data_IF_442222489718
#
_entry.id   IF_442222489718
#
_cell.length_a   1.000
_cell.length_b   1.000
_cell.length_c   1.000
_cell.angle_alpha   90.00
_cell.angle_beta   90.00
_cell.angle_gamma   90.00
#
_symmetry.space_group_name_H-M   'P 1'
#
loop_
_entity.id
_entity.type
_entity.pdbx_description
1 polymer ?
#
# COMPACT_ATOMS: atom_id res chain seq x y z
N UNK A 1 3.23 10.84 0.87
CA UNK A 1 2.65 9.46 -0.33
C UNK A 1 4.12 9.33 -0.53
N UNK A 2 4.58 8.22 -0.88
CA UNK A 2 6.06 8.00 -1.36
C UNK A 2 5.62 7.63 -2.47
N UNK A 3 6.79 8.05 -3.70
CA UNK A 3 6.34 8.32 -5.30
C UNK A 3 7.14 7.52 -5.86
N UNK A 4 8.30 6.14 -5.18
CA UNK A 4 9.48 5.93 -5.69
C UNK A 4 9.36 4.85 -5.01
N UNK A 5 9.36 5.11 -3.96
CA UNK A 5 9.23 3.22 -3.13
C UNK A 5 8.52 2.84 -2.48
N UNK A 6 8.12 1.26 -2.53
CA UNK A 6 7.23 0.79 -2.08
C UNK A 6 7.04 0.32 -0.72
N UNK A 7 7.98 0.38 0.57
CA UNK A 7 8.11 0.42 1.29
C UNK A 7 9.16 1.19 1.79
N UNK A 8 8.96 1.90 3.62
CA UNK A 8 10.53 2.01 3.69
C UNK A 8 10.10 1.98 5.94
N UNK A 9 11.43 1.58 6.03
CA UNK A 9 11.48 1.64 7.96
C UNK A 9 12.54 2.98 8.31
N UNK A 10 11.65 3.37 8.80
CA UNK A 10 11.77 4.93 9.80
C UNK A 10 12.61 4.34 11.01
N UNK A 11 13.91 4.31 11.26
CA UNK A 11 14.57 3.71 12.44
C UNK A 11 14.06 4.80 14.12
N UNK A 12 14.28 6.16 13.37
CA UNK A 12 13.95 7.09 14.82
C UNK A 12 12.42 6.97 15.30
N UNK A 13 11.31 6.67 14.18
CA UNK A 13 10.29 6.32 14.71
C UNK A 13 9.60 4.71 15.30
N UNK A 14 10.67 3.75 14.93
CA UNK A 14 10.73 2.33 14.25
C UNK A 14 9.24 1.84 13.72
N UNK A 15 9.29 2.70 12.78
CA UNK A 15 7.78 2.51 12.05
C UNK A 15 8.06 2.02 10.55
N UNK A 16 7.51 1.28 10.18
CA UNK A 16 7.48 0.95 8.72
C UNK A 16 6.21 1.25 8.10
N UNK A 17 6.44 1.64 6.76
CA UNK A 17 5.55 2.49 5.82
C UNK A 17 5.46 1.78 4.89
N UNK A 18 3.88 1.34 4.61
CA UNK A 18 4.01 0.42 2.83
C UNK A 18 3.14 2.16 2.08
N UNK A 19 3.42 1.81 0.90
CA UNK A 19 2.84 2.28 -0.38
C UNK A 19 1.67 1.76 -0.51
N UNK A 20 0.40 3.07 -0.58
CA UNK A 20 -1.05 2.57 -0.89
C UNK A 20 -0.85 2.21 -2.20
N UNK A 21 0.06 2.17 -3.20
CA UNK A 21 -0.47 1.56 -4.26
C UNK A 21 0.05 0.18 -4.27
N UNK A 22 1.08 -0.20 -3.91
CA UNK A 22 1.25 -1.72 -3.43
C UNK A 22 0.00 -2.50 -2.40
N UNK A 23 -0.41 -2.12 -1.57
CA UNK A 23 -1.35 -2.34 -1.04
C UNK A 23 -3.03 -2.25 -2.05
N UNK A 24 -2.94 -1.65 -3.21
CA UNK A 24 -4.45 -1.20 -4.24
C UNK A 24 -4.10 -2.39 -5.22
N UNK A 25 -2.92 -2.89 -5.70
CA UNK A 25 -2.61 -3.11 -6.67
C UNK A 25 -0.91 -4.19 -6.82
N UNK A 26 -0.71 -4.35 -6.14
CA UNK A 26 0.31 -5.76 -5.38
C UNK A 26 -0.70 -6.74 -5.05
N UNK A 27 -0.15 -8.42 -5.26
CA UNK A 27 -0.75 -9.30 -4.70
C UNK A 27 -0.15 -9.26 -3.67
N UNK A 28 -0.56 -10.45 -2.83
CA UNK A 28 -0.19 -11.02 -1.51
C UNK A 28 1.20 -10.99 -1.09
N UNK A 29 1.83 -11.78 -2.08
CA UNK A 29 3.15 -11.61 -2.37
C UNK A 29 3.92 -10.94 -2.74
N UNK A 30 3.92 -9.48 -3.54
CA UNK A 30 3.91 -8.97 -3.75
C UNK A 30 4.63 -7.74 -2.10
N UNK A 31 2.85 -7.71 -1.53
CA UNK A 31 2.85 -7.00 -0.42
C UNK A 31 4.10 -7.70 0.75
N UNK A 32 3.74 -8.87 0.88
CA UNK A 32 4.18 -9.64 1.78
C UNK A 32 6.33 -9.68 1.63
N UNK A 33 6.69 -9.67 0.30
CA UNK A 33 8.17 -9.22 -0.39
C UNK A 33 8.30 -7.91 0.64
N UNK A 34 7.98 -6.99 -0.03
CA UNK A 34 8.37 -5.29 1.07
C UNK A 34 8.15 -5.69 2.07
N UNK A 35 6.75 -5.90 2.47
CA UNK A 35 6.86 -5.97 4.29
C UNK A 35 8.07 -6.49 4.94
N UNK A 36 8.51 -7.94 4.41
CA UNK A 36 9.52 -8.55 4.65
C UNK A 36 10.76 -7.88 4.83
N UNK A 37 11.06 -7.34 3.54
CA UNK A 37 12.48 -6.49 3.21
C UNK A 37 12.21 -5.28 4.25
N UNK A 38 11.42 -4.99 4.80
CA UNK A 38 11.25 -3.56 5.52
C UNK A 38 11.70 -4.18 6.59
N UNK A 39 10.68 -5.35 7.32
CA UNK A 39 11.03 -5.69 8.44
C UNK A 39 12.24 -6.38 8.88
N UNK A 40 13.28 -6.56 7.70
CA UNK A 40 14.61 -7.23 8.11
C UNK A 40 15.32 -6.08 8.42
N UNK A 41 15.32 -4.94 7.63
CA UNK A 41 15.64 -3.71 7.77
C UNK A 41 15.61 -3.10 9.33
N UNK A 42 14.10 -3.48 9.97
CA UNK A 42 14.20 -3.17 11.43
C UNK A 42 14.60 -3.82 12.19
N UNK A 43 14.88 -5.27 11.86
CA UNK A 43 15.58 -6.16 12.78
C UNK A 43 17.18 -5.49 12.95
N UNK A 44 17.70 -5.47 11.70
CA UNK A 44 19.46 -5.32 11.55
C UNK A 44 19.50 -3.91 12.50
N UNK A 45 18.75 -2.93 12.60
CA UNK A 45 18.54 -1.42 12.93
C UNK A 45 18.92 -1.51 14.96
N UNK A 46 17.31 -2.94 15.33
CA UNK A 46 17.41 -2.91 16.38
C UNK A 46 18.48 -3.89 17.10
N UNK A 47 19.58 -4.79 16.19
CA UNK A 47 20.22 -5.65 16.77
C UNK A 47 21.47 -4.87 16.41
N UNK A 48 21.81 -3.99 15.88
CA UNK A 48 23.30 -3.19 15.47
C UNK A 48 23.33 -1.83 15.26
N UNK A 49 22.33 -1.45 15.53
CA UNK A 49 22.21 0.22 15.44
C UNK A 49 22.03 0.78 13.98
N UNK A 50 22.86 2.26 13.70
CA UNK A 50 22.96 2.88 12.38
C UNK A 50 24.57 2.37 11.96
N UNK A 51 24.92 1.22 12.38
CA UNK A 51 25.78 1.11 12.03
C UNK A 51 26.07 0.21 10.98
N UNK A 52 25.60 -1.04 10.58
CA UNK A 52 25.44 -2.02 9.35
C UNK A 52 24.92 -0.98 8.08
N UNK A 53 25.64 -1.50 6.73
CA UNK A 53 25.25 -0.76 5.67
C UNK A 53 23.69 -1.13 5.25
N UNK A 54 22.67 -0.76 4.55
CA UNK A 54 21.14 -0.91 4.25
C UNK A 54 21.14 -2.80 3.86
N UNK A 55 22.32 -2.87 2.72
CA UNK A 55 22.30 -4.13 2.62
C UNK A 55 23.47 -5.34 2.48
N UNK A 56 23.76 -4.50 3.55
CA UNK A 56 24.75 -5.54 4.10
C UNK A 56 25.29 -6.79 4.62
N UNK A 57 26.37 -7.48 5.34
CA UNK A 57 26.49 -8.79 6.00
C UNK A 57 24.57 -8.79 6.99
N UNK A 58 24.95 -7.45 7.45
CA UNK A 58 23.89 -7.96 8.50
C UNK A 58 22.37 -8.17 8.49
N UNK A 59 22.10 -7.46 7.02
CA UNK A 59 20.66 -7.84 6.64
C UNK A 59 20.96 -8.89 5.71
N UNK A 60 22.03 -9.19 5.30
CA UNK A 60 21.49 -10.80 4.08
C UNK A 60 21.35 -11.30 5.41
N UNK A 61 22.41 -11.64 6.55
CA UNK A 61 22.12 -13.17 7.45
C UNK A 61 20.43 -12.38 7.57
N UNK A 62 19.84 -11.56 7.99
CA UNK A 62 18.38 -11.46 8.94
C UNK A 62 17.65 -11.58 7.65
N UNK A 63 17.64 -11.51 6.32
CA UNK A 63 16.96 -11.66 5.17
C UNK A 63 17.44 -13.09 4.94
N UNK A 64 17.95 -14.65 5.66
CA UNK A 64 17.88 -15.55 5.36
C UNK A 64 17.76 -16.71 6.59
N UNK A 65 17.17 -15.74 7.78
CA UNK A 65 16.69 -16.07 9.05
C UNK A 65 15.31 -15.56 8.69
N UNK A 66 14.26 -14.73 7.96
CA UNK A 66 13.20 -14.28 7.60
C UNK A 66 12.76 -15.27 5.99
N UNK A 67 13.52 -16.40 5.56
CA UNK A 67 13.76 -17.38 4.34
C UNK A 67 12.93 -16.57 2.94
N UNK A 68 13.87 -14.84 3.14
CA UNK A 68 13.92 -14.22 1.80
C UNK A 68 14.79 -14.13 1.52
N UNK A 69 15.00 -13.94 -0.10
CA UNK A 69 16.20 -13.52 -0.78
C UNK A 69 16.89 -11.61 -0.77
N UNK A 70 17.63 -12.12 -0.38
CA UNK A 70 18.66 -10.13 0.17
C UNK A 70 18.64 -9.62 -1.14
N UNK A 71 17.39 -9.29 -1.94
CA UNK A 71 17.44 -8.19 -2.70
C UNK A 71 17.86 -7.06 -2.22
N UNK A 72 18.42 -5.98 -2.98
CA UNK A 72 18.06 -4.55 -2.87
C UNK A 72 16.83 -4.20 -3.18
N UNK A 73 16.35 -4.44 -4.70
CA UNK A 73 14.98 -3.83 -4.51
C UNK A 73 14.18 -4.83 -4.77
N UNK A 74 12.96 -4.94 -4.47
CA UNK A 74 11.63 -5.76 -4.57
C UNK A 74 11.40 -5.89 -6.14
N UNK A 75 11.30 -6.83 -6.84
CA UNK A 75 11.02 -6.37 -7.89
C UNK A 75 9.60 -6.41 -8.18
N UNK A 76 8.27 -5.45 -7.90
CA UNK A 76 7.20 -5.77 -8.52
C UNK A 76 6.97 -5.22 -9.36
N UNK A 77 6.05 -5.59 -10.41
CA UNK A 77 6.03 -5.67 -11.88
C UNK A 77 4.87 -3.73 -11.77
N UNK A 78 5.54 -3.30 -11.72
CA UNK A 78 4.73 -1.80 -11.73
C UNK A 78 4.09 -0.93 -13.06
N UNK A 79 4.69 -1.96 -13.87
CA UNK A 79 4.53 -1.56 -15.48
C UNK A 79 2.99 -1.65 -15.44
N UNK A 80 2.47 -2.74 -14.55
CA UNK A 80 0.83 -2.87 -15.04
C UNK A 80 0.24 -1.62 -13.99
N UNK A 81 0.63 -0.88 -12.89
CA UNK A 81 0.24 -0.60 -12.25
C UNK A 81 0.15 1.59 -12.54
N UNK A 82 -0.34 1.47 -13.74
CA UNK A 82 0.08 3.23 -14.77
C UNK A 82 -1.88 3.61 -14.34
N UNK A 83 -2.58 2.36 -13.92
CA UNK A 83 -3.83 3.06 -13.60
C UNK A 83 -4.05 3.93 -12.37
N UNK A 84 -5.01 4.79 -12.49
CA UNK A 84 -5.06 5.77 -11.56
C UNK A 84 -5.68 5.58 -10.21
N UNK A 85 -5.01 4.98 -9.10
CA UNK A 85 -5.45 4.15 -7.82
C UNK A 85 -6.73 5.27 -7.44
N UNK A 86 -8.01 5.02 -7.18
CA UNK A 86 -9.08 5.38 -6.60
C UNK A 86 -9.80 4.84 -5.65
N UNK A 87 -10.71 5.76 -4.51
CA UNK A 87 -11.25 5.23 -3.40
C UNK A 87 -12.42 5.00 -3.75
N UNK A 88 -13.42 4.36 -3.26
CA UNK A 88 -14.78 3.56 -3.18
C UNK A 88 -14.99 3.64 -1.75
N UNK A 89 -16.44 3.99 -1.43
CA UNK A 89 -17.45 3.93 -0.38
C UNK A 89 -18.53 3.74 -0.84
N UNK A 90 -19.30 2.65 0.18
CA UNK A 90 -20.66 2.01 -0.59
C UNK A 90 -22.04 3.57 0.50
N UNK A 91 -22.77 4.00 -0.25
CA UNK A 91 -23.48 5.15 0.42
C UNK A 91 -24.93 3.69 1.08
N UNK A 92 -25.10 4.41 2.24
CA UNK A 92 -25.86 3.70 3.18
C UNK A 92 -27.42 3.72 3.29
N UNK A 93 -27.44 4.35 2.04
CA UNK A 93 -28.77 5.02 1.40
C UNK A 93 -29.19 4.36 0.17
N UNK A 94 -28.19 4.57 -1.09
CA UNK A 94 -28.92 4.05 -2.01
C UNK A 94 -28.01 2.83 -2.70
N UNK A 95 -27.01 2.32 -1.74
CA UNK A 95 -26.07 1.39 -2.41
C UNK A 95 -25.10 1.72 -3.42
N UNK A 96 -25.38 2.94 -3.95
CA UNK A 96 -23.72 3.42 -4.62
C UNK A 96 -22.65 3.59 -4.20
N UNK A 97 -22.00 3.04 -4.94
CA UNK A 97 -20.46 2.98 -4.76
C UNK A 97 -19.80 4.85 -5.29
N UNK A 98 -19.57 5.11 -4.09
CA UNK A 98 -19.52 6.96 -4.30
C UNK A 98 -17.69 6.46 -4.36
N UNK A 99 -16.95 6.95 -5.58
CA UNK A 99 -15.41 6.97 -5.87
C UNK A 99 -15.35 8.46 -5.99
N UNK A 100 -13.31 8.34 -5.58
CA UNK A 100 -13.00 9.58 -5.40
C UNK A 100 -11.75 8.97 -5.19
N UNK A 101 -10.98 10.01 -6.32
CA UNK A 101 -9.28 10.80 -6.02
C UNK A 101 -8.10 10.73 -5.10
N UNK A 102 -8.98 10.89 -3.73
CA UNK A 102 -8.27 10.61 -2.20
C UNK A 102 -9.96 10.16 -1.32
N UNK A 103 -9.04 9.67 -0.05
CA UNK A 103 -9.77 9.03 0.82
C UNK A 103 -10.39 10.70 2.20
N UNK A 104 -11.84 10.74 2.04
CA UNK A 104 -12.10 12.15 2.92
C UNK A 104 -12.71 11.46 4.03
N UNK A 105 -13.08 12.58 4.65
CA UNK A 105 -14.21 12.12 5.90
C UNK A 105 -15.36 12.11 5.54
N UNK A 106 -15.72 12.43 4.78
CA UNK A 106 -16.70 12.41 4.17
C UNK A 106 -17.15 12.60 2.47
N UNK A 107 -18.36 11.85 2.16
CA UNK A 107 -18.42 12.92 0.19
C UNK A 107 -19.73 12.88 0.60
N UNK A 108 -20.34 13.42 -0.73
CA UNK A 108 -21.79 13.08 -0.83
C UNK A 108 -22.13 12.32 -2.07
N UNK A 109 -23.30 11.78 -2.08
CA UNK A 109 -23.77 10.39 -2.86
C UNK A 109 -24.63 11.49 -3.66
N UNK A 110 -24.76 11.07 -5.34
CA UNK A 110 -25.81 11.65 -6.12
C UNK A 110 -27.17 11.78 -5.44
N UNK A 111 -27.75 10.74 -4.55
CA UNK A 111 -28.54 11.05 -3.45
C UNK A 111 -29.36 11.81 -3.12
N UNK A 112 -27.99 12.71 -2.59
CA UNK A 112 -28.24 13.61 -1.96
C UNK A 112 -27.32 13.39 -0.31
N UNK A 113 -27.32 12.14 -0.07
CA UNK A 113 -27.17 11.66 1.39
C UNK A 113 -25.09 11.84 1.40
N UNK A 114 -25.27 12.39 2.34
CA UNK A 114 -23.93 12.35 3.18
C UNK A 114 -23.40 11.13 3.95
N UNK A 115 -22.55 10.75 3.04
CA UNK A 115 -21.53 9.53 3.77
C UNK A 115 -20.19 9.57 4.92
N UNK A 116 -20.20 8.72 5.48
CA UNK A 116 -18.94 9.20 6.34
C UNK A 116 -18.29 7.54 6.63
N UNK A 117 -17.38 7.39 5.29
CA UNK A 117 -16.90 5.78 5.38
C UNK A 117 -16.09 5.66 6.02
N UNK A 118 -16.23 4.50 7.15
CA UNK A 118 -15.26 3.90 7.95
C UNK A 118 -14.02 3.59 7.68
N UNK A 119 -14.12 2.82 6.29
CA UNK A 119 -12.85 2.78 5.81
C UNK A 119 -13.20 3.09 4.05
N UNK A 120 -11.92 3.39 3.25
CA UNK A 120 -12.16 3.50 1.93
C UNK A 120 -11.54 2.92 1.43
N UNK A 121 -12.45 1.74 0.52
CA UNK A 121 -11.68 0.14 -0.60
C UNK A 121 -10.63 1.30 -1.84
N UNK A 122 -9.64 0.80 -2.12
CA UNK A 122 -8.73 1.69 -2.75
C UNK A 122 -8.98 0.34 -4.16
N UNK A 123 -9.29 1.36 -5.06
CA UNK A 123 -9.67 0.77 -6.40
C UNK A 123 -8.86 1.05 -7.57
N UNK A 124 -8.66 0.03 -8.11
CA UNK A 124 -7.98 0.14 -9.74
C UNK A 124 -8.63 0.80 -10.67
N UNK A 125 -8.51 1.71 -11.94
CA UNK A 125 -8.55 2.04 -12.92
C UNK A 125 -9.42 0.68 -13.65
N UNK A 126 -8.82 -0.53 -13.90
CA UNK A 126 -9.02 -1.97 -14.60
C UNK A 126 -10.33 -2.36 -14.20
N UNK A 127 -10.56 -2.16 -12.34
CA UNK A 127 -11.62 -2.94 -11.81
C UNK A 127 -12.86 -2.05 -12.51
N UNK A 128 -12.33 -1.08 -12.86
CA UNK A 128 -14.08 -0.02 -13.51
C UNK A 128 -14.38 -0.55 -14.93
N UNK A 129 -14.70 -1.61 -15.02
CA UNK A 129 -14.58 -2.17 -16.36
C UNK A 129 -16.00 -3.61 -16.02
N UNK A 130 -15.94 -3.83 -14.60
CA UNK A 130 -16.99 -4.63 -14.35
C UNK A 130 -17.71 -4.43 -13.40
N UNK A 131 -19.42 -4.03 -13.64
CA UNK A 131 -20.25 -4.10 -13.07
C UNK A 131 -20.86 -3.62 -11.75
N UNK A 132 -20.20 -2.11 -12.45
CA UNK A 132 -21.40 -1.27 -10.70
C UNK A 132 -21.75 0.12 -11.73
N UNK A 133 -23.15 0.29 -11.44
CA UNK A 133 -23.77 1.58 -11.63
C UNK A 133 -23.19 2.81 -11.42
N UNK A 134 -21.98 3.27 -11.65
CA UNK A 134 -21.40 4.43 -11.19
C UNK A 134 -21.41 5.55 -11.26
N UNK A 135 -21.35 6.82 -10.60
CA UNK A 135 -21.61 8.50 -10.94
C UNK A 135 -20.09 8.74 -10.24
N UNK A 136 -19.50 9.17 -11.16
CA UNK A 136 -18.27 10.21 -10.51
C UNK A 136 -18.89 11.53 -10.06
N UNK A 137 -18.66 11.97 -9.15
CA UNK A 137 -18.55 13.66 -8.77
C UNK A 137 -17.60 14.20 -7.93
#
# INVERSE_FOLDING_TARGET
>A
RMRATLGSYMPSRKQIAISSRLLAMGDDGDVREVVLHEVAHAIVHARFGNKPSAHGREFKAVCKELDIEPKRYVDVLTEKWQTQIRYAARCNFCNLLVVRKRRMPFARCVCGSKIYPKSWQAISEAERSQEFDWVMI
#
